data_IF_564469093479
#
_entry.id   IF_564469093479
#
_cell.length_a   1.000
_cell.length_b   1.000
_cell.length_c   1.000
_cell.angle_alpha   90.00
_cell.angle_beta   90.00
_cell.angle_gamma   90.00
#
_symmetry.space_group_name_H-M   'P 1'
#
loop_
_entity.id
_entity.type
_entity.pdbx_description
1 polymer ?
#
# COMPACT_ATOMS: atom_id res chain seq x y z
N UNK A 1 -39.62 1.38 -8.33
CA UNK A 1 -38.22 1.46 -9.25
C UNK A 1 -36.92 1.43 -8.78
N UNK A 2 -36.24 2.18 -7.80
CA UNK A 2 -34.96 2.32 -7.25
C UNK A 2 -34.63 0.18 -6.68
N UNK A 3 -35.35 -0.13 -6.00
CA UNK A 3 -34.91 -1.58 -5.64
C UNK A 3 -34.57 -2.46 -6.31
N UNK A 4 -34.60 -2.25 -7.37
CA UNK A 4 -34.37 -3.66 -8.58
C UNK A 4 -33.14 -2.82 -8.98
N UNK A 5 -32.85 -1.24 -9.55
CA UNK A 5 -31.38 -0.82 -9.82
C UNK A 5 -30.27 -1.28 -8.55
N UNK A 6 -31.04 -0.91 -6.97
CA UNK A 6 -29.76 -0.88 -6.34
C UNK A 6 -29.40 -2.69 -6.69
N UNK A 7 -30.09 -3.34 -6.71
CA UNK A 7 -30.11 -5.22 -6.78
C UNK A 7 -29.01 -5.09 -7.70
N UNK A 8 -29.02 -4.91 -9.03
CA UNK A 8 -28.30 -5.24 -10.31
C UNK A 8 -27.30 -4.79 -9.98
N UNK A 9 -27.24 -3.37 -9.67
CA UNK A 9 -25.51 -2.76 -9.37
C UNK A 9 -25.13 -3.57 -8.19
N UNK A 10 -25.69 -3.93 -7.27
CA UNK A 10 -24.73 -4.92 -5.76
C UNK A 10 -24.38 -6.49 -6.63
N UNK A 11 -25.39 -6.92 -7.20
CA UNK A 11 -24.68 -8.13 -8.19
C UNK A 11 -23.60 -7.80 -8.59
N UNK A 12 -23.66 -7.03 -9.85
CA UNK A 12 -22.94 -6.90 -10.40
C UNK A 12 -21.23 -6.29 -10.04
N UNK A 13 -21.51 -5.72 -8.64
CA UNK A 13 -20.35 -4.85 -8.23
C UNK A 13 -19.35 -6.67 -7.88
N UNK A 14 -20.72 -7.09 -6.84
CA UNK A 14 -19.87 -8.36 -6.09
C UNK A 14 -19.55 -9.49 -7.06
N UNK A 15 -19.99 -9.61 -8.37
CA UNK A 15 -19.27 -10.75 -9.36
C UNK A 15 -18.13 -10.06 -9.97
N UNK A 16 -18.37 -8.64 -10.41
CA UNK A 16 -17.12 -7.59 -11.16
C UNK A 16 -16.00 -8.08 -9.27
N UNK A 17 -16.40 -7.90 -8.06
CA UNK A 17 -15.00 -8.54 -7.39
C UNK A 17 -14.62 -9.59 -7.58
N UNK A 18 -15.30 -10.52 -7.20
CA UNK A 18 -15.24 -11.84 -7.26
C UNK A 18 -14.21 -12.48 -8.45
N UNK A 19 -14.72 -11.98 -9.50
CA UNK A 19 -13.64 -11.68 -10.89
C UNK A 19 -12.25 -10.80 -10.66
N UNK A 20 -11.79 -9.80 -10.32
CA UNK A 20 -11.07 -9.22 -9.62
C UNK A 20 -10.23 -9.89 -9.10
N UNK A 21 -11.09 -10.42 -7.74
CA UNK A 21 -10.57 -11.46 -6.43
C UNK A 21 -9.44 -12.60 -6.87
N UNK A 22 -10.75 -13.50 -8.14
CA UNK A 22 -10.08 -14.88 -8.47
C UNK A 22 -9.01 -14.51 -9.21
N UNK A 23 -8.93 -13.69 -10.31
CA UNK A 23 -7.68 -12.95 -10.87
C UNK A 23 -6.39 -12.65 -10.73
N UNK A 24 -6.75 -11.64 -9.37
CA UNK A 24 -5.51 -11.36 -7.91
C UNK A 24 -5.28 -12.37 -8.12
N UNK A 25 -6.23 -13.74 -7.56
CA UNK A 25 -5.38 -15.28 -6.66
C UNK A 25 -4.86 -16.14 -7.27
N UNK A 26 -4.74 -15.81 -9.14
CA UNK A 26 -4.31 -17.01 -10.13
C UNK A 26 -3.26 -16.40 -10.51
N UNK A 27 -3.29 -15.13 -10.30
CA UNK A 27 -1.67 -14.26 -10.30
C UNK A 27 -1.08 -14.98 -9.31
N UNK A 28 -1.43 -14.80 -8.02
CA UNK A 28 -0.81 -14.93 -6.58
C UNK A 28 0.36 -16.42 -7.35
N UNK A 29 -0.47 -17.32 -7.69
CA UNK A 29 -0.56 -18.62 -7.41
C UNK A 29 0.78 -19.14 -9.20
N UNK A 30 1.04 -18.21 -9.96
CA UNK A 30 1.68 -17.93 -10.92
C UNK A 30 2.91 -17.01 -10.56
N UNK A 31 3.14 -16.62 -9.60
CA UNK A 31 3.57 -15.03 -9.77
C UNK A 31 4.94 -14.91 -9.28
N UNK A 32 5.84 -14.89 -10.13
CA UNK A 32 7.28 -14.91 -10.33
C UNK A 32 8.04 -13.69 -9.45
N UNK A 33 8.84 -13.92 -8.38
CA UNK A 33 9.22 -12.50 -8.39
C UNK A 33 9.77 -11.66 -9.05
N UNK A 34 9.98 -11.43 -10.33
CA UNK A 34 10.22 -10.06 -11.03
C UNK A 34 9.12 -9.65 -11.73
N UNK A 35 8.20 -10.97 -11.96
CA UNK A 35 6.73 -10.25 -12.11
C UNK A 35 6.12 -9.62 -11.07
N UNK A 36 6.08 -10.17 -9.73
CA UNK A 36 5.36 -8.71 -8.44
C UNK A 36 6.08 -7.94 -8.08
N UNK A 37 7.61 -7.36 -8.95
CA UNK A 37 8.82 -6.47 -8.53
C UNK A 37 8.32 -5.42 -9.62
N UNK A 38 7.98 -6.19 -10.77
CA UNK A 38 8.10 -5.17 -11.85
C UNK A 38 6.07 -4.33 -11.86
N UNK A 39 5.72 -4.76 -11.02
CA UNK A 39 4.07 -4.09 -10.74
C UNK A 39 4.35 -3.43 -9.62
N UNK A 40 5.56 -3.33 -8.51
CA UNK A 40 6.18 -2.27 -7.59
C UNK A 40 6.00 -1.02 -8.52
N UNK A 41 5.11 0.37 -8.25
CA UNK A 41 5.37 1.12 -9.21
C UNK A 41 6.79 1.92 -8.05
N UNK A 42 7.57 2.24 -9.30
CA UNK A 42 8.88 2.69 -8.36
C UNK A 42 9.04 3.91 -8.04
N UNK A 43 9.63 3.78 -6.38
CA UNK A 43 9.56 5.00 -6.04
C UNK A 43 10.77 6.07 -6.06
N UNK A 44 10.49 5.99 -7.40
CA UNK A 44 11.31 6.76 -8.64
C UNK A 44 10.74 8.22 -9.32
N UNK A 45 9.08 7.75 -9.36
CA UNK A 45 7.76 7.97 -10.34
C UNK A 45 7.35 8.64 -8.76
N UNK A 46 7.23 8.55 -7.70
CA UNK A 46 6.38 8.73 -6.48
C UNK A 46 8.22 9.42 -5.82
N UNK A 47 7.95 10.80 -4.80
CA UNK A 47 9.54 11.07 -4.34
C UNK A 47 8.85 10.38 -3.02
N UNK A 48 9.38 9.28 -3.22
CA UNK A 48 9.46 8.34 -1.56
C UNK A 48 10.36 8.70 -1.44
N UNK A 49 11.83 8.80 -1.85
CA UNK A 49 12.96 9.01 -0.66
C UNK A 49 12.75 10.76 0.17
N UNK A 50 11.99 11.76 -0.64
CA UNK A 50 11.99 13.00 0.19
C UNK A 50 10.98 12.74 1.29
N UNK A 51 9.84 11.82 1.18
CA UNK A 51 8.75 11.44 1.79
C UNK A 51 9.54 10.46 3.38
N UNK A 52 10.13 9.37 2.68
CA UNK A 52 11.00 8.74 3.90
C UNK A 52 11.60 9.16 4.65
N UNK A 53 12.79 10.21 3.79
CA UNK A 53 14.06 10.79 4.79
C UNK A 53 13.51 12.16 5.66
N UNK A 54 12.74 12.80 5.30
CA UNK A 54 12.12 13.96 5.92
C UNK A 54 10.99 13.99 7.01
N UNK A 55 10.67 12.08 7.00
CA UNK A 55 9.20 11.92 7.58
C UNK A 55 9.37 10.85 8.72
N UNK A 56 10.49 10.02 7.83
CA UNK A 56 10.87 8.86 8.97
C UNK A 56 12.41 9.49 10.29
N UNK A 57 12.73 9.99 9.43
CA UNK A 57 14.54 10.42 9.78
C UNK A 57 14.25 12.06 10.48
N UNK A 58 13.58 12.58 10.02
CA UNK A 58 13.11 14.43 10.64
C UNK A 58 12.31 14.40 11.66
N UNK A 59 12.01 14.20 12.62
CA UNK A 59 11.24 14.05 13.69
C UNK A 59 9.95 15.47 13.57
N UNK A 60 8.85 15.19 14.29
CA UNK A 60 7.74 15.38 13.87
C UNK A 60 6.99 16.67 13.71
N UNK A 61 7.63 17.70 13.46
CA UNK A 61 7.67 18.95 14.65
C UNK A 61 7.22 19.98 13.16
N UNK A 62 6.08 20.47 12.57
CA UNK A 62 6.40 21.42 11.87
C UNK A 62 5.65 21.43 10.45
N UNK A 63 5.62 20.03 9.66
CA UNK A 63 4.78 20.02 8.68
C UNK A 63 3.47 19.87 8.70
N UNK A 64 2.75 21.16 7.98
CA UNK A 64 1.67 21.65 8.01
C UNK A 64 0.79 20.54 7.22
N UNK A 65 -0.89 19.87 7.30
CA UNK A 65 -1.28 18.75 6.51
C UNK A 65 -0.99 19.19 4.96
N UNK A 66 -1.40 20.39 4.68
CA UNK A 66 -0.95 20.95 3.34
C UNK A 66 -0.13 20.49 2.66
N UNK A 67 1.16 20.84 3.43
CA UNK A 67 2.58 20.58 2.71
C UNK A 67 2.60 18.96 2.78
N UNK A 68 2.31 17.92 3.38
CA UNK A 68 2.13 16.56 3.51
C UNK A 68 1.23 15.94 2.10
N UNK A 69 0.11 16.92 1.74
CA UNK A 69 -0.53 16.31 0.72
C UNK A 69 0.46 16.79 -0.92
N UNK A 70 1.46 17.90 -0.54
CA UNK A 70 1.85 18.36 -1.74
C UNK A 70 2.95 17.21 -1.93
N UNK A 71 3.78 17.19 -1.11
CA UNK A 71 4.97 16.04 -0.72
C UNK A 71 4.47 14.89 -1.12
N UNK A 72 3.23 14.09 -1.07
CA UNK A 72 2.76 12.59 -1.58
C UNK A 72 2.38 12.78 -3.38
N UNK A 73 2.63 13.77 -3.56
CA UNK A 73 1.80 14.12 -4.96
C UNK A 73 0.37 13.79 -5.02
N UNK A 74 -0.09 14.87 -3.98
CA UNK A 74 -1.53 14.80 -3.81
C UNK A 74 -2.49 13.17 -3.96
N UNK A 75 -3.38 13.25 -4.70
CA UNK A 75 -4.30 11.77 -4.82
C UNK A 75 -3.59 10.59 -6.16
N UNK A 76 -2.48 11.22 -6.89
CA UNK A 76 -1.83 10.41 -7.16
C UNK A 76 -0.47 9.20 -6.72
N UNK A 77 -0.19 10.03 -5.79
CA UNK A 77 0.96 9.17 -4.54
C UNK A 77 0.05 8.45 -3.47
N UNK A 78 -0.94 9.03 -2.97
CA UNK A 78 -1.75 7.91 -2.61
C UNK A 78 -2.49 6.95 -3.16
N UNK A 79 -3.08 7.12 -4.20
CA UNK A 79 -3.28 6.04 -5.03
C UNK A 79 -2.16 5.12 -5.61
N UNK A 80 -0.50 5.26 -5.43
CA UNK A 80 0.24 4.68 -5.69
C UNK A 80 0.61 3.95 -4.12
N UNK A 81 0.84 4.80 -3.73
CA UNK A 81 0.32 3.81 -2.36
C UNK A 81 -0.17 2.48 -1.84
N UNK A 82 -1.51 3.18 -2.59
CA UNK A 82 -2.71 2.16 -2.32
C UNK A 82 -2.29 0.71 -2.95
N UNK A 83 -1.39 1.07 -4.11
CA UNK A 83 -1.54 0.38 -5.03
C UNK A 83 0.44 -1.06 -4.77
N UNK A 84 1.17 -0.02 -4.32
CA UNK A 84 2.40 -0.64 -3.33
C UNK A 84 1.80 -1.56 -2.28
N UNK A 85 0.78 -1.14 -1.48
CA UNK A 85 0.42 -1.92 -0.30
C UNK A 85 0.13 -3.28 -0.74
N UNK A 86 -0.65 -3.55 -2.06
CA UNK A 86 -1.24 -4.65 -2.21
C UNK A 86 0.14 -5.49 -2.60
N UNK A 87 0.88 -5.24 -4.08
CA UNK A 87 2.20 -5.53 -3.99
C UNK A 87 3.11 -6.29 -2.94
N UNK A 88 3.21 -5.06 -2.11
CA UNK A 88 4.10 -5.32 -0.83
C UNK A 88 3.93 -7.18 -0.30
N UNK A 89 2.26 -6.78 0.28
CA UNK A 89 1.64 -7.88 1.01
C UNK A 89 2.05 -8.85 0.00
N UNK A 90 2.04 -9.05 -1.84
CA UNK A 90 2.42 -10.52 -2.18
C UNK A 90 3.53 -10.66 -2.32
N UNK A 91 5.00 -9.66 -2.18
CA UNK A 91 6.38 -10.00 -1.92
C UNK A 91 6.18 -10.95 -0.32
N UNK A 92 5.39 -10.31 0.63
CA UNK A 92 5.11 -10.74 1.35
C UNK A 92 4.63 -12.40 2.38
N UNK A 93 3.86 -12.55 1.18
CA UNK A 93 3.37 -14.10 0.91
C UNK A 93 4.22 -14.42 0.15
N UNK A 94 4.68 -14.12 -0.65
CA UNK A 94 6.05 -14.82 -1.81
C UNK A 94 7.00 -15.42 -0.73
N UNK A 95 7.68 -14.40 0.13
CA UNK A 95 8.67 -14.58 0.78
C UNK A 95 8.41 -15.45 2.14
N UNK A 96 7.17 -15.18 2.89
CA UNK A 96 6.73 -16.91 3.63
C UNK A 96 6.87 -18.01 2.87
N UNK A 97 6.33 -17.75 1.54
CA UNK A 97 6.11 -19.23 1.17
C UNK A 97 7.63 -19.95 0.45
N UNK A 98 8.81 -19.19 0.40
CA UNK A 98 10.14 -19.46 0.30
C UNK A 98 11.22 -19.39 1.18
N UNK A 99 10.56 -18.51 2.75
CA UNK A 99 11.73 -17.76 3.61
C UNK A 99 11.52 -19.23 5.07
N UNK A 100 12.60 -18.87 5.88
CA UNK A 100 13.01 -20.18 7.05
C UNK A 100 12.06 -19.12 8.38
N UNK A 101 11.30 -19.89 9.04
CA UNK A 101 10.66 -19.72 10.20
C UNK A 101 10.24 -18.53 10.43
N UNK A 102 9.51 -17.66 9.42
CA UNK A 102 8.69 -16.41 9.35
C UNK A 102 7.49 -16.50 10.28
N UNK A 103 7.50 -15.61 11.34
CA UNK A 103 7.23 -15.27 12.73
C UNK A 103 5.78 -15.20 11.98
N UNK A 104 4.62 -15.79 12.43
CA UNK A 104 2.99 -15.35 11.91
C UNK A 104 2.55 -13.91 12.89
N UNK A 105 3.33 -13.14 14.15
CA UNK A 105 3.32 -11.96 14.29
C UNK A 105 3.42 -11.03 13.40
N UNK A 106 5.07 -11.54 12.88
CA UNK A 106 4.90 -9.79 11.54
C UNK A 106 4.35 -10.42 10.57
N UNK A 107 3.93 -11.06 9.83
CA UNK A 107 2.98 -11.43 8.94
C UNK A 107 1.60 -10.88 9.40
N UNK A 108 0.82 -10.78 10.38
CA UNK A 108 -0.27 -10.35 10.92
C UNK A 108 -0.16 -8.32 11.38
N UNK A 109 1.08 -8.20 11.76
CA UNK A 109 1.61 -6.60 11.44
C UNK A 109 1.81 -6.31 10.31
N UNK A 110 2.40 -6.79 9.01
CA UNK A 110 2.24 -6.51 8.08
C UNK A 110 0.56 -6.56 7.30
N UNK A 111 0.02 -7.31 7.55
CA UNK A 111 -1.18 -6.96 7.27
C UNK A 111 -2.45 -6.32 7.83
N UNK A 112 -2.32 -5.94 8.89
CA UNK A 112 -2.63 -4.85 9.91
C UNK A 112 -2.28 -3.24 9.62
N UNK A 113 -0.86 -3.12 8.92
CA UNK A 113 -0.30 -2.08 8.44
C UNK A 113 -0.83 -0.89 6.65
N UNK A 114 -0.91 -2.82 6.05
CA UNK A 114 -1.73 -2.85 4.69
C UNK A 114 -2.71 -2.29 4.97
N UNK A 115 -3.73 -2.67 5.60
CA UNK A 115 -5.39 -2.04 6.19
C UNK A 115 -4.99 -1.05 6.03
N UNK A 116 -4.44 -0.28 7.35
CA UNK A 116 -5.00 0.88 7.84
C UNK A 116 -4.42 1.62 6.80
N UNK A 117 -3.44 1.47 5.97
CA UNK A 117 -2.86 2.22 4.93
C UNK A 117 -3.72 1.83 3.80
N UNK A 118 -4.97 1.44 3.56
CA UNK A 118 -5.49 1.12 2.22
C UNK A 118 -6.59 1.88 2.82
N UNK A 119 -7.34 1.90 3.92
CA UNK A 119 -8.18 2.66 4.52
C UNK A 119 -8.05 4.30 4.54
N UNK A 120 -6.97 4.30 4.90
CA UNK A 120 -6.31 6.12 4.86
C UNK A 120 -6.20 6.57 3.79
N UNK A 121 -5.76 6.26 2.98
CA UNK A 121 -6.27 6.34 1.14
C UNK A 121 -7.15 6.66 0.81
N UNK A 122 -8.61 5.92 0.74
CA UNK A 122 -10.08 5.52 0.76
C UNK A 122 -10.48 6.46 1.09
N UNK A 123 -10.21 6.99 2.51
CA UNK A 123 -10.83 7.93 3.36
C UNK A 123 -10.20 9.33 2.56
N UNK A 124 -9.04 9.45 2.45
CA UNK A 124 -8.52 10.27 1.90
C UNK A 124 -8.85 11.21 0.44
N UNK A 125 -9.04 10.07 -0.17
CA UNK A 125 -9.28 10.43 -1.96
C UNK A 125 -11.06 10.80 -2.02
N UNK A 126 -11.67 9.54 -0.88
CA UNK A 126 -13.32 10.05 -0.79
C UNK A 126 -13.71 11.52 -0.46
N UNK A 127 -12.39 12.16 0.70
CA UNK A 127 -12.76 13.20 1.00
C UNK A 127 -12.09 14.41 0.20
N UNK A 128 -11.04 14.38 -0.36
CA UNK A 128 -10.85 14.99 -1.89
C UNK A 128 -11.88 14.95 -2.76
N UNK A 129 -12.51 14.20 -3.32
CA UNK A 129 -13.57 14.00 -4.27
C UNK A 129 -14.67 14.25 -3.68
N UNK A 130 -15.24 14.74 -2.80
CA UNK A 130 -16.24 15.08 -2.34
C UNK A 130 -15.78 16.80 -1.65
N UNK A 131 -14.70 17.11 -1.02
CA UNK A 131 -14.80 18.44 -1.03
C UNK A 131 -13.50 19.13 -1.91
N UNK A 132 -13.39 18.91 -2.97
CA UNK A 132 -12.22 19.38 -3.40
C UNK A 132 -11.19 20.21 -2.53
N UNK A 133 -11.10 19.68 -1.64
CA UNK A 133 -9.67 20.46 -0.45
C UNK A 133 -8.77 19.50 0.03
N UNK A 134 -7.63 19.79 -0.19
CA UNK A 134 -6.30 18.77 -0.05
C UNK A 134 -6.18 19.13 1.23
N UNK A 135 -6.73 20.43 2.40
CA UNK A 135 -6.63 20.52 3.99
C UNK A 135 -7.79 18.95 4.36
N UNK A 136 -8.43 18.72 3.84
CA UNK A 136 -9.70 17.78 4.13
C UNK A 136 -9.13 16.45 4.03
N UNK A 137 -8.35 16.14 2.87
CA UNK A 137 -7.60 14.91 2.33
C UNK A 137 -6.25 14.84 3.68
N UNK A 138 -5.63 16.20 3.88
CA UNK A 138 -4.07 15.84 4.45
C UNK A 138 -4.17 14.93 5.55
N UNK A 139 -4.89 15.14 6.15
CA UNK A 139 -5.12 14.55 7.59
C UNK A 139 -5.19 12.80 7.50
N UNK A 140 -6.01 12.18 6.88
CA UNK A 140 -5.58 10.97 6.35
C UNK A 140 -4.24 10.38 5.25
N UNK A 141 -3.75 11.73 4.53
CA UNK A 141 -2.88 10.86 3.52
C UNK A 141 -1.83 11.62 4.86
N UNK A 142 -1.47 11.79 5.72
CA UNK A 142 -0.52 11.65 7.12
C UNK A 142 -0.64 10.35 7.34
N UNK A 143 -1.48 10.22 8.04
CA UNK A 143 -1.98 8.77 8.48
C UNK A 143 -1.72 7.23 7.53
N UNK A 144 -1.95 7.79 5.93
CA UNK A 144 -1.26 6.83 4.74
C UNK A 144 0.03 6.63 4.99
N UNK A 145 1.13 7.86 5.22
CA UNK A 145 2.13 7.89 4.89
C UNK A 145 3.14 7.03 6.07
N UNK A 146 2.72 7.67 7.10
CA UNK A 146 3.10 6.38 8.88
C UNK A 146 2.60 5.12 8.49
N UNK A 147 1.60 5.30 7.80
CA UNK A 147 1.35 3.35 7.87
C UNK A 147 2.58 2.69 6.94
N UNK A 148 2.11 3.46 5.97
CA UNK A 148 3.76 2.47 4.77
C UNK A 148 4.88 2.83 5.00
N UNK A 149 5.17 3.59 6.08
CA UNK A 149 7.02 3.48 6.49
C UNK A 149 7.16 2.53 7.05
N UNK A 150 5.53 2.20 8.44
CA UNK A 150 5.77 1.15 9.15
C UNK A 150 5.83 -0.26 8.30
N UNK A 151 4.48 -0.25 7.33
CA UNK A 151 4.81 -2.00 6.16
C UNK A 151 5.99 -2.05 5.73
N UNK A 152 7.08 -0.95 5.81
CA UNK A 152 8.50 -0.72 4.84
C UNK A 152 9.55 -1.15 5.78
N UNK A 153 9.20 -0.80 7.20
CA UNK A 153 9.70 -1.22 8.15
C UNK A 153 10.23 -2.79 8.33
N UNK A 154 8.55 -3.09 8.79
CA UNK A 154 8.50 -4.70 8.67
C UNK A 154 8.80 -5.48 7.55
N UNK A 155 8.15 -4.91 6.39
CA UNK A 155 8.76 -5.60 5.33
C UNK A 155 10.29 -5.77 5.04
N UNK A 156 11.10 -4.65 5.47
CA UNK A 156 12.84 -4.71 5.63
C UNK A 156 12.86 -6.15 6.23
N UNK A 157 12.51 -5.89 7.85
CA UNK A 157 13.05 -6.90 8.94
C UNK A 157 12.41 -8.33 8.13
N UNK A 158 11.31 -8.59 7.57
CA UNK A 158 10.96 -9.47 7.01
C UNK A 158 11.96 -10.69 6.04
N UNK A 159 12.24 -9.46 4.92
CA UNK A 159 13.47 -9.74 4.05
C UNK A 159 14.92 -10.22 4.75
N UNK A 160 15.43 -9.23 5.99
CA UNK A 160 16.40 -9.18 5.89
C UNK A 160 16.71 -10.67 7.06
N UNK A 161 15.70 -11.05 8.18
CA UNK A 161 15.48 -11.95 8.84
C UNK A 161 15.12 -13.54 8.08
N UNK A 162 14.39 -13.14 7.41
CA UNK A 162 13.57 -14.52 7.50
C UNK A 162 13.58 -14.78 5.44
N UNK A 163 14.28 -13.95 5.05
CA UNK A 163 13.90 -14.03 3.51
C UNK A 163 15.61 -13.23 2.54
N UNK A 164 16.90 -13.06 3.91
CA UNK A 164 18.15 -13.08 3.51
C UNK A 164 18.49 -13.03 2.03
N UNK A 165 18.19 -14.35 1.09
CA UNK A 165 18.78 -14.18 -0.08
C UNK A 165 17.92 -13.46 -0.98
N UNK A 166 16.61 -12.95 -1.00
CA UNK A 166 15.78 -12.04 -1.47
C UNK A 166 15.94 -10.99 -1.49
N UNK A 167 16.56 -10.29 -0.12
CA UNK A 167 17.04 -8.73 0.54
C UNK A 167 17.73 -7.94 -0.32
N UNK A 168 18.44 -8.06 -1.14
CA UNK A 168 19.71 -7.48 -2.02
C UNK A 168 18.33 -6.78 -3.56
N UNK A 169 17.52 -8.20 -3.59
CA UNK A 169 16.43 -8.23 -5.01
C UNK A 169 15.38 -6.93 -4.48
N UNK A 170 15.03 -7.07 -3.22
CA UNK A 170 13.81 -6.10 -2.81
C UNK A 170 14.76 -4.78 -2.66
N UNK A 171 15.98 -4.30 -2.13
CA UNK A 171 16.35 -3.09 -2.37
C UNK A 171 16.94 -2.74 -3.52
N UNK A 172 17.09 -3.14 -4.61
CA UNK A 172 16.66 -3.15 -6.14
C UNK A 172 15.41 -2.39 -6.40
N UNK A 173 14.34 -3.20 -6.20
CA UNK A 173 13.42 -2.91 -6.49
C UNK A 173 12.93 -1.52 -5.94
N UNK A 174 13.14 -1.54 -5.07
CA UNK A 174 12.76 -0.01 -3.68
C UNK A 174 13.69 1.61 -4.42
#
# INVERSE_FOLDING_TARGET
MILPIISTASITGMVAYAIYWRRQQAQRRTADWDSIVSRLRSNSEFNFSEVTDRYLYSDEINATPADVWKRIDGANGLWAMYTNAGVLMELADYATEHGEDVPEQLIEELRSDALQLRMAVVISLVKYAFSRSGVAASVHAHRAATAYSAMLAHMTTLFQEHSALYFPRFLEAM
#
